data_IF_518540923401
#
_entry.id   IF_518540923401
#
_cell.length_a   1.000
_cell.length_b   1.000
_cell.length_c   1.000
_cell.angle_alpha   90.00
_cell.angle_beta   90.00
_cell.angle_gamma   90.00
#
_symmetry.space_group_name_H-M   'P 1'
#
loop_
_entity.id
_entity.type
_entity.pdbx_description
1 polymer ?
#
# COMPACT_ATOMS: atom_id res chain seq x y z
N UNK A 1 -39.37 26.60 -20.33
CA UNK A 1 -37.82 27.84 -19.45
C UNK A 1 -37.38 28.51 -21.09
N UNK A 2 -37.83 29.56 -20.74
CA UNK A 2 -37.14 30.86 -21.68
C UNK A 2 -35.60 30.59 -21.62
N UNK A 3 -34.92 30.64 -22.83
CA UNK A 3 -33.55 31.24 -22.93
C UNK A 3 -33.16 32.55 -22.21
N UNK A 4 -33.76 33.26 -22.44
CA UNK A 4 -33.41 34.98 -22.05
C UNK A 4 -33.48 34.67 -20.80
N UNK A 5 -34.06 33.95 -19.87
CA UNK A 5 -33.89 33.46 -17.82
C UNK A 5 -32.86 33.45 -17.92
N UNK A 6 -32.35 31.83 -18.37
CA UNK A 6 -30.99 31.61 -18.89
C UNK A 6 -29.59 32.39 -18.96
N UNK A 7 -30.11 33.22 -19.90
CA UNK A 7 -29.15 34.30 -20.25
C UNK A 7 -29.10 35.58 -19.22
N UNK A 8 -30.15 35.33 -18.36
CA UNK A 8 -29.55 37.27 -17.85
C UNK A 8 -29.28 36.44 -16.19
N UNK A 9 -29.48 34.86 -16.07
CA UNK A 9 -28.51 34.60 -14.51
C UNK A 9 -27.45 33.92 -14.83
N UNK A 10 -26.96 34.16 -15.91
CA UNK A 10 -25.29 33.71 -16.17
C UNK A 10 -24.75 34.85 -16.25
N UNK A 11 -25.32 36.45 -16.17
CA UNK A 11 -24.82 37.37 -15.81
C UNK A 11 -24.91 38.18 -14.81
N UNK A 12 -25.34 38.29 -14.17
CA UNK A 12 -25.41 38.51 -12.86
C UNK A 12 -24.29 37.78 -12.01
N UNK A 13 -24.21 36.36 -12.46
CA UNK A 13 -23.50 35.40 -11.69
C UNK A 13 -21.83 35.76 -11.51
N UNK A 14 -20.99 36.44 -12.65
CA UNK A 14 -20.09 36.90 -13.11
C UNK A 14 -19.78 38.47 -12.40
N UNK A 15 -20.24 39.26 -12.02
CA UNK A 15 -19.94 40.39 -11.65
C UNK A 15 -19.67 40.88 -10.39
N UNK A 16 -20.40 39.73 -9.88
CA UNK A 16 -19.84 39.76 -7.86
C UNK A 16 -18.50 39.21 -7.55
N UNK A 17 -17.40 38.81 -7.90
CA UNK A 17 -16.17 38.19 -7.60
C UNK A 17 -14.99 39.54 -6.93
N UNK A 18 -14.80 39.64 -6.04
CA UNK A 18 -13.49 40.81 -5.76
C UNK A 18 -12.21 39.57 -6.33
N UNK A 19 -11.38 40.45 -6.92
CA UNK A 19 -10.53 39.81 -7.52
C UNK A 19 -9.67 39.17 -6.67
N UNK A 20 -9.74 37.61 -6.94
CA UNK A 20 -9.02 37.07 -5.79
C UNK A 20 -7.72 37.22 -5.95
N UNK A 21 -6.78 38.06 -5.14
CA UNK A 21 -5.91 38.34 -4.68
C UNK A 21 -4.45 37.00 -4.51
N UNK A 22 -4.30 36.11 -5.19
CA UNK A 22 -3.66 35.32 -5.11
C UNK A 22 -2.60 35.63 -5.87
N UNK A 23 -1.56 36.02 -5.12
CA UNK A 23 -0.57 36.14 -5.61
C UNK A 23 0.34 34.76 -5.80
N UNK A 24 0.52 34.10 -6.84
CA UNK A 24 1.09 33.03 -7.35
C UNK A 24 3.05 32.66 -6.67
N UNK A 25 3.35 33.80 -6.56
CA UNK A 25 4.67 33.81 -5.82
C UNK A 25 4.96 34.02 -4.36
N UNK A 26 3.89 34.16 -3.47
CA UNK A 26 3.98 34.03 -2.59
C UNK A 26 3.52 33.12 -1.96
N UNK A 27 2.75 31.85 -2.55
CA UNK A 27 2.66 30.42 -2.26
C UNK A 27 3.73 29.56 -2.87
N UNK A 28 4.94 29.63 -3.76
CA UNK A 28 5.86 29.32 -4.23
C UNK A 28 6.94 28.98 -2.79
N UNK A 29 7.00 30.81 -2.33
CA UNK A 29 8.02 30.68 -1.34
C UNK A 29 7.84 30.88 -0.13
N UNK A 30 6.38 29.94 0.60
CA UNK A 30 6.35 29.68 1.19
C UNK A 30 6.72 27.96 1.41
N UNK A 31 6.78 27.50 0.36
CA UNK A 31 6.80 26.23 0.45
C UNK A 31 8.14 26.26 0.26
N UNK A 32 8.96 26.94 -0.40
CA UNK A 32 10.46 26.90 -0.11
C UNK A 32 10.98 26.94 1.16
N UNK A 33 10.31 27.96 2.59
CA UNK A 33 10.62 28.25 3.41
C UNK A 33 10.52 26.70 4.43
N UNK A 34 9.51 26.09 4.23
CA UNK A 34 9.33 24.94 5.01
C UNK A 34 10.25 23.83 5.09
N UNK A 35 10.44 23.59 3.40
CA UNK A 35 11.52 22.87 3.41
C UNK A 35 12.56 22.97 3.66
N UNK A 36 13.22 23.88 3.53
CA UNK A 36 14.52 24.48 4.43
C UNK A 36 14.54 24.57 5.77
N UNK A 37 13.30 24.44 6.58
CA UNK A 37 13.11 24.21 7.72
C UNK A 37 13.85 22.39 8.51
N UNK A 38 12.90 21.48 7.39
CA UNK A 38 13.27 20.13 7.31
C UNK A 38 14.31 20.03 7.45
N UNK A 39 15.74 20.25 6.78
CA UNK A 39 16.79 19.75 6.72
C UNK A 39 17.83 20.25 7.77
N UNK A 40 17.10 21.12 8.69
CA UNK A 40 18.21 21.44 9.89
C UNK A 40 17.82 20.83 11.17
N UNK A 41 17.22 19.89 10.98
CA UNK A 41 16.96 18.95 12.40
C UNK A 41 17.56 17.14 12.40
N UNK A 42 18.12 17.01 11.40
CA UNK A 42 18.71 15.58 11.74
C UNK A 42 20.01 15.54 11.75
N UNK A 43 20.58 16.09 12.45
CA UNK A 43 22.03 16.33 13.37
C UNK A 43 21.77 16.00 14.69
N UNK A 44 21.48 14.87 15.21
CA UNK A 44 22.09 14.27 16.25
C UNK A 44 21.79 13.16 16.84
N UNK A 45 22.30 12.09 17.02
CA UNK A 45 22.11 10.67 18.29
C UNK A 45 22.88 9.09 18.19
N UNK A 46 24.06 9.63 17.99
CA UNK A 46 24.40 8.07 18.18
C UNK A 46 25.16 7.82 19.84
N UNK A 47 24.44 7.01 20.20
CA UNK A 47 24.81 6.94 21.49
C UNK A 47 24.49 5.21 22.08
N UNK A 48 25.99 4.49 21.90
CA UNK A 48 26.17 3.10 22.26
C UNK A 48 25.66 2.39 23.87
N UNK A 49 25.60 1.55 23.98
CA UNK A 49 25.41 0.52 24.95
C UNK A 49 25.20 -0.59 24.94
N UNK A 50 26.70 -1.40 25.35
CA UNK A 50 27.14 -2.95 25.17
C UNK A 50 26.88 -3.46 26.34
N UNK A 51 25.93 -4.41 26.96
CA UNK A 51 26.25 -5.11 28.45
C UNK A 51 26.13 -6.39 28.21
N UNK A 52 26.87 -7.63 28.07
CA UNK A 52 26.99 -8.64 28.94
C UNK A 52 26.87 -9.99 28.97
N UNK A 53 26.91 -10.85 28.89
CA UNK A 53 26.58 -12.48 28.98
C UNK A 53 26.43 -12.57 30.25
N UNK A 54 25.63 -14.06 30.34
CA UNK A 54 25.05 -14.95 31.54
C UNK A 54 24.87 -16.30 30.76
N UNK A 55 26.07 -16.81 31.35
CA UNK A 55 26.08 -18.15 31.49
C UNK A 55 25.38 -19.32 32.75
N UNK A 56 24.64 -19.21 32.51
CA UNK A 56 24.12 -20.17 33.79
C UNK A 56 24.41 -22.03 33.41
N UNK A 57 24.99 -22.63 34.02
CA UNK A 57 25.04 -24.10 33.90
C UNK A 57 24.36 -24.90 35.44
N UNK A 58 23.75 -25.51 34.81
CA UNK A 58 23.44 -26.11 35.88
C UNK A 58 23.69 -27.61 36.13
N UNK A 59 24.49 -28.45 36.71
CA UNK A 59 24.85 -29.79 36.80
C UNK A 59 23.88 -30.69 38.11
N UNK A 60 23.45 -31.81 37.16
CA UNK A 60 23.13 -32.95 37.41
C UNK A 60 21.83 -33.45 38.29
N UNK A 61 21.13 -34.63 37.50
CA UNK A 61 20.79 -35.78 38.15
C UNK A 61 20.01 -36.73 36.80
N UNK A 62 20.14 -37.77 37.07
CA UNK A 62 20.60 -38.89 36.19
C UNK A 62 18.74 -39.56 36.03
N UNK A 63 19.00 -40.02 34.14
CA UNK A 63 17.95 -40.04 33.38
C UNK A 63 18.32 -40.98 32.35
N UNK A 64 18.37 -42.17 31.87
CA UNK A 64 18.96 -42.66 30.85
C UNK A 64 17.70 -42.22 29.93
N UNK A 65 18.38 -41.54 28.54
CA UNK A 65 17.92 -41.13 27.62
C UNK A 65 18.60 -40.75 26.01
N UNK A 66 18.21 -41.99 25.10
CA UNK A 66 18.36 -42.36 23.93
C UNK A 66 19.14 -41.40 23.37
N UNK A 67 20.69 -41.07 23.26
CA UNK A 67 21.56 -40.61 22.48
C UNK A 67 21.07 -40.66 20.68
N UNK A 68 20.01 -39.89 20.73
CA UNK A 68 20.10 -39.58 19.07
C UNK A 68 20.59 -38.30 18.35
N UNK A 69 21.84 -38.44 18.04
CA UNK A 69 22.97 -38.45 17.47
C UNK A 69 22.43 -37.27 16.71
N UNK A 70 22.45 -35.93 16.99
CA UNK A 70 22.19 -34.83 15.62
C UNK A 70 23.59 -34.17 15.27
N UNK A 71 23.30 -34.70 13.57
CA UNK A 71 24.35 -33.96 12.57
C UNK A 71 24.53 -32.66 12.63
N UNK A 72 25.90 -32.29 12.87
CA UNK A 72 26.80 -30.91 13.10
C UNK A 72 25.24 -30.17 11.42
N UNK A 73 24.66 -28.98 11.50
CA UNK A 73 24.14 -28.39 10.75
C UNK A 73 25.51 -28.14 10.07
N UNK A 74 25.25 -27.87 8.51
CA UNK A 74 26.40 -27.73 7.33
C UNK A 74 26.32 -25.71 7.79
N UNK A 75 27.18 -25.42 7.55
CA UNK A 75 27.80 -24.00 7.32
C UNK A 75 26.75 -23.35 6.45
N UNK A 76 25.97 -22.40 6.73
CA UNK A 76 25.18 -21.75 6.05
C UNK A 76 26.56 -21.06 5.09
N UNK A 77 26.44 -20.85 4.00
CA UNK A 77 26.61 -20.61 2.67
C UNK A 77 26.26 -19.46 2.35
N UNK A 78 26.35 -18.35 3.17
CA UNK A 78 26.19 -16.52 2.73
C UNK A 78 26.78 -16.43 1.00
N UNK A 79 26.43 -16.96 0.15
CA UNK A 79 26.52 -15.85 -1.19
C UNK A 79 26.59 -14.59 -1.00
N UNK A 80 27.42 -13.86 -1.00
CA UNK A 80 27.50 -12.30 -1.43
C UNK A 80 27.54 -12.19 -2.46
N UNK A 81 26.24 -11.07 -2.84
CA UNK A 81 25.62 -10.59 -3.88
C UNK A 81 26.97 -10.41 -4.86
N UNK A 82 27.44 -11.15 -6.15
CA UNK A 82 28.71 -10.15 -7.07
C UNK A 82 27.84 -8.86 -7.30
N UNK A 83 28.44 -8.16 -6.85
CA UNK A 83 28.92 -6.43 -8.11
C UNK A 83 28.60 -7.13 -9.46
N UNK A 84 27.89 -7.18 -9.95
CA UNK A 84 27.64 -6.89 -11.32
C UNK A 84 27.90 -5.45 -11.80
N UNK A 85 28.33 -5.44 -12.75
CA UNK A 85 28.61 -4.01 -13.22
C UNK A 85 27.46 -2.68 -13.87
N UNK A 86 26.74 -2.71 -13.46
CA UNK A 86 25.51 -1.55 -14.00
C UNK A 86 26.62 -0.49 -15.34
N UNK A 87 26.78 -1.32 -16.38
CA UNK A 87 27.01 -0.33 -17.76
C UNK A 87 25.68 0.75 -17.34
N UNK A 88 25.92 2.12 -17.42
CA UNK A 88 24.95 3.34 -18.12
C UNK A 88 24.35 3.04 -19.20
N UNK A 89 23.26 2.63 -19.31
CA UNK A 89 22.72 3.08 -20.75
C UNK A 89 22.24 4.89 -21.10
N UNK A 90 22.90 5.14 -22.57
CA UNK A 90 23.43 6.74 -22.68
C UNK A 90 21.38 6.94 -23.22
N UNK A 91 20.97 7.97 -22.55
CA UNK A 91 19.94 8.67 -23.95
C UNK A 91 18.49 8.65 -22.76
N UNK A 92 18.40 8.60 -21.51
CA UNK A 92 17.36 8.90 -20.65
C UNK A 92 17.58 10.07 -19.54
N UNK A 93 16.96 10.88 -20.24
CA UNK A 93 16.88 12.23 -19.36
C UNK A 93 15.66 12.14 -18.96
N UNK A 94 16.02 12.48 -17.33
CA UNK A 94 14.65 11.71 -16.06
C UNK A 94 13.60 12.77 -17.06
N UNK A 95 12.24 12.12 -17.22
CA UNK A 95 11.14 13.48 -17.50
C UNK A 95 10.91 14.49 -16.03
N UNK A 96 11.03 15.51 -16.53
CA UNK A 96 10.45 16.35 -15.14
C UNK A 96 8.83 16.10 -14.79
N UNK A 97 9.02 16.12 -13.47
CA UNK A 97 7.42 15.25 -12.94
C UNK A 97 6.43 16.45 -13.58
N UNK A 98 5.69 16.18 -14.00
CA UNK A 98 4.37 17.26 -14.07
C UNK A 98 3.75 17.14 -13.10
N UNK A 99 3.82 18.54 -12.53
CA UNK A 99 2.67 18.62 -11.15
C UNK A 99 1.47 18.53 -11.31
N UNK A 100 1.00 16.83 -11.17
CA UNK A 100 -0.89 16.37 -10.98
C UNK A 100 -1.26 18.03 -9.83
N UNK A 101 -2.59 18.58 -11.00
CA UNK A 101 -2.75 19.15 -9.16
C UNK A 101 -4.15 18.67 -9.25
N UNK A 102 -3.96 18.55 -7.79
CA UNK A 102 -5.48 17.93 -6.81
C UNK A 102 -6.75 18.06 -7.17
N UNK A 103 -7.08 18.23 -8.37
CA UNK A 103 -8.64 18.42 -8.65
C UNK A 103 -9.31 17.21 -8.16
N UNK A 104 -10.69 17.00 -7.04
CA UNK A 104 -11.17 15.74 -6.87
C UNK A 104 -11.68 15.06 -8.07
N UNK A 105 -11.41 14.46 -8.85
CA UNK A 105 -11.44 13.43 -9.94
C UNK A 105 -13.01 12.92 -9.66
N UNK A 106 -14.44 13.68 -9.98
CA UNK A 106 -15.26 13.15 -9.60
C UNK A 106 -15.27 11.90 -10.96
N UNK A 107 -15.33 10.98 -10.94
CA UNK A 107 -14.71 9.42 -11.66
C UNK A 107 -15.69 9.04 -12.10
N UNK A 108 -16.46 9.21 -13.64
CA UNK A 108 -17.56 8.57 -13.56
C UNK A 108 -18.03 6.87 -13.18
N UNK A 109 -18.50 6.40 -12.12
CA UNK A 109 -18.74 5.21 -12.10
C UNK A 109 -18.76 4.46 -13.31
N UNK A 110 -18.15 2.98 -13.30
CA UNK A 110 -18.66 2.40 -14.64
C UNK A 110 -19.68 1.51 -13.98
N UNK A 111 -20.73 0.92 -13.59
CA UNK A 111 -21.45 -0.18 -13.43
C UNK A 111 -20.75 -1.69 -13.23
N UNK A 112 -20.49 -1.80 -12.32
CA UNK A 112 -19.87 -3.08 -12.18
C UNK A 112 -20.85 -4.08 -12.63
N UNK A 113 -20.57 -5.05 -13.48
CA UNK A 113 -20.40 -6.67 -14.12
C UNK A 113 -21.49 -7.54 -13.17
N UNK A 114 -21.90 -8.29 -13.33
CA UNK A 114 -22.26 -9.32 -12.95
C UNK A 114 -20.77 -10.14 -12.02
N UNK A 115 -19.77 -10.50 -12.64
CA UNK A 115 -18.75 -11.04 -12.40
C UNK A 115 -17.82 -10.08 -11.35
N UNK A 116 -17.81 -8.53 -11.30
CA UNK A 116 -17.05 -7.76 -10.52
C UNK A 116 -17.90 -8.18 -9.19
N UNK A 117 -19.18 -8.06 -9.31
CA UNK A 117 -20.34 -8.12 -7.98
C UNK A 117 -19.97 -9.76 -7.34
N UNK A 118 -19.77 -10.08 -8.11
CA UNK A 118 -19.69 -11.87 -7.31
C UNK A 118 -18.12 -11.96 -6.76
N UNK A 119 -17.09 -11.07 -7.14
CA UNK A 119 -15.61 -10.89 -6.37
C UNK A 119 -16.02 -10.00 -5.67
N UNK A 120 -16.63 -8.96 -5.48
CA UNK A 120 -16.70 -7.99 -3.90
C UNK A 120 -17.79 -9.01 -3.14
N UNK A 121 -18.96 -9.65 -3.40
CA UNK A 121 -19.12 -10.59 -2.21
C UNK A 121 -18.28 -11.21 -1.70
N UNK A 122 -17.56 -11.51 -2.91
CA UNK A 122 -16.56 -12.75 -2.18
C UNK A 122 -15.31 -12.42 -1.01
N UNK A 123 -15.08 -11.35 -1.69
CA UNK A 123 -14.21 -10.40 -0.91
C UNK A 123 -14.12 -10.19 0.73
N UNK A 124 -15.95 -9.59 1.18
CA UNK A 124 -16.39 -9.70 1.72
C UNK A 124 -16.52 -10.90 2.90
N UNK A 125 -16.71 -11.81 2.23
CA UNK A 125 -16.62 -13.66 2.84
C UNK A 125 -14.84 -13.46 3.40
N UNK A 126 -14.04 -13.58 2.00
CA UNK A 126 -12.64 -13.82 2.63
C UNK A 126 -12.46 -13.26 3.85
N UNK A 127 -12.69 -12.14 3.71
CA UNK A 127 -11.97 -11.40 4.87
C UNK A 127 -12.56 -11.59 6.42
N UNK A 128 -14.14 -12.00 6.58
CA UNK A 128 -14.80 -12.73 7.48
C UNK A 128 -14.25 -14.04 7.72
N UNK A 129 -13.76 -15.10 7.06
CA UNK A 129 -12.77 -16.25 7.44
C UNK A 129 -11.61 -15.99 7.77
N UNK A 130 -10.73 -14.97 7.21
CA UNK A 130 -9.19 -14.95 7.36
C UNK A 130 -9.40 -13.94 8.65
N UNK A 131 -10.35 -13.14 9.44
CA UNK A 131 -10.42 -12.49 10.62
C UNK A 131 -11.51 -12.88 10.98
N UNK A 132 -12.09 -13.95 11.76
CA UNK A 132 -13.36 -14.58 12.93
C UNK A 132 -13.98 -13.78 13.41
N UNK A 133 -12.54 -12.48 14.07
CA UNK A 133 -13.09 -12.06 15.28
C UNK A 133 -13.45 -10.73 15.24
N UNK A 134 -13.87 -10.25 13.85
CA UNK A 134 -14.17 -8.86 13.13
C UNK A 134 -15.26 -8.98 13.10
N UNK A 135 -16.29 -7.59 13.57
CA UNK A 135 -17.79 -7.93 13.68
C UNK A 135 -18.40 -7.35 12.33
N UNK A 136 -19.69 -7.09 11.72
CA UNK A 136 -20.13 -6.17 11.12
C UNK A 136 -19.17 -5.94 9.52
N UNK A 137 -18.88 -7.23 9.11
CA UNK A 137 -17.57 -7.30 7.74
C UNK A 137 -19.12 -6.77 6.41
N UNK A 138 -18.87 -6.01 5.52
CA UNK A 138 -19.41 -5.67 4.56
C UNK A 138 -18.23 -4.95 3.45
N UNK A 139 -18.62 -5.20 2.20
CA UNK A 139 -18.50 -4.50 1.36
C UNK A 139 -19.00 -3.17 1.20
N UNK A 140 -18.26 -1.87 1.29
CA UNK A 140 -18.11 -0.10 1.73
C UNK A 140 -18.23 -0.11 0.30
N UNK A 141 -17.46 -0.23 -0.57
CA UNK A 141 -17.42 0.07 -2.09
C UNK A 141 -16.40 -0.78 -2.89
N UNK A 142 -17.01 -0.39 -3.78
CA UNK A 142 -16.21 -1.00 -5.20
C UNK A 142 -16.44 -0.79 -6.59
N UNK A 143 -15.30 -0.25 -7.33
CA UNK A 143 -15.03 0.14 -8.33
C UNK A 143 -14.24 -0.32 -9.78
N UNK A 144 -14.20 0.01 -10.67
CA UNK A 144 -12.95 0.28 -11.76
C UNK A 144 -13.00 1.47 -11.87
N UNK A 145 -12.02 1.91 -11.54
CA UNK A 145 -10.92 3.13 -11.84
C UNK A 145 -11.15 3.63 -12.80
N UNK A 146 -11.72 4.96 -13.74
CA UNK A 146 -11.48 5.11 -14.90
C UNK A 146 -10.72 6.33 -14.87
N UNK A 147 -9.28 6.13 -14.97
CA UNK A 147 -8.48 6.84 -15.12
C UNK A 147 -8.48 8.03 -16.25
N UNK A 148 -8.37 9.46 -16.03
CA UNK A 148 -9.35 10.66 -16.84
C UNK A 148 -8.66 10.92 -18.08
N UNK A 149 -8.06 9.65 -19.17
CA UNK A 149 -7.65 9.73 -20.21
C UNK A 149 -8.06 8.79 -21.26
N UNK A 150 -8.95 8.59 -22.41
CA UNK A 150 -9.48 7.79 -23.06
C UNK A 150 -8.81 7.06 -23.47
N UNK A 151 -7.38 7.17 -23.88
CA UNK A 151 -6.47 6.31 -24.51
C UNK A 151 -5.18 5.61 -23.64
N UNK A 152 -5.22 5.65 -22.60
CA UNK A 152 -4.76 4.55 -21.93
C UNK A 152 -5.34 3.64 -20.94
N UNK A 153 -6.23 2.91 -21.95
CA UNK A 153 -7.34 1.53 -21.38
C UNK A 153 -6.99 0.26 -20.95
N UNK A 154 -5.87 0.34 -20.20
CA UNK A 154 -5.26 -0.66 -19.69
C UNK A 154 -5.43 -0.70 -17.77
N UNK A 155 -6.95 -0.07 -17.46
CA UNK A 155 -7.22 0.02 -15.94
C UNK A 155 -8.33 -1.81 -16.08
N UNK A 156 -7.54 -2.51 -16.13
CA UNK A 156 -8.33 -3.68 -15.78
C UNK A 156 -8.36 -4.16 -14.68
N UNK A 157 -8.28 -3.05 -13.43
CA UNK A 157 -8.32 -3.17 -11.94
C UNK A 157 -9.83 -3.60 -11.59
N UNK A 158 -9.89 -4.29 -10.23
CA UNK A 158 -11.08 -3.97 -9.56
C UNK A 158 -10.65 -3.53 -8.20
N UNK A 159 -11.25 -2.59 -7.73
CA UNK A 159 -10.58 -2.36 -6.27
C UNK A 159 -12.52 -2.58 -4.90
N UNK A 160 -12.30 -3.04 -4.30
CA UNK A 160 -12.92 -3.28 -3.52
C UNK A 160 -12.78 -3.07 -1.82
N UNK A 161 -13.36 -2.24 -1.29
CA UNK A 161 -12.99 -1.83 -0.18
C UNK A 161 -14.07 -2.91 0.98
N UNK A 162 -13.47 -3.35 2.13
CA UNK A 162 -14.24 -4.17 3.06
C UNK A 162 -14.20 -3.72 4.20
N UNK A 163 -15.20 -3.15 4.83
CA UNK A 163 -15.42 -2.70 6.00
C UNK A 163 -15.95 -3.43 7.02
N UNK A 164 -15.19 -3.22 8.39
CA UNK A 164 -15.62 -3.91 9.51
C UNK A 164 -15.25 -3.50 10.67
N UNK A 165 -15.86 -4.01 11.98
CA UNK A 165 -15.54 -3.29 13.12
C UNK A 165 -14.56 -4.65 14.04
N UNK A 166 -13.50 -4.09 14.44
CA UNK A 166 -13.02 -4.97 15.83
C UNK A 166 -12.58 -4.35 16.99
N UNK A 167 -12.37 -4.54 18.07
CA UNK A 167 -11.73 -4.22 19.31
C UNK A 167 -11.64 -2.49 19.77
N UNK A 168 -10.53 -2.56 18.47
CA UNK A 168 -10.35 -0.72 18.33
C UNK A 168 -11.17 0.26 17.62
N UNK A 169 -12.55 -0.63 17.07
CA UNK A 169 -13.27 0.01 16.46
C UNK A 169 -13.34 -0.05 14.88
N UNK A 170 -14.16 1.05 14.12
CA UNK A 170 -14.24 0.56 12.36
C UNK A 170 -13.27 1.05 11.99
N UNK A 171 -13.01 0.36 10.59
CA UNK A 171 -11.97 0.38 9.89
C UNK A 171 -12.50 -0.21 8.26
N UNK A 172 -11.57 -0.45 7.70
CA UNK A 172 -11.92 -1.17 6.16
C UNK A 172 -10.25 -2.06 5.46
N UNK A 173 -10.30 -2.85 5.28
CA UNK A 173 -9.28 -3.18 4.22
C UNK A 173 -9.49 -3.30 2.74
N UNK A 174 -8.63 -2.62 2.05
CA UNK A 174 -8.42 -2.95 -0.07
C UNK A 174 -8.19 -3.91 -0.47
N UNK A 175 -9.20 -4.35 -1.66
CA UNK A 175 -8.56 -5.58 -1.89
C UNK A 175 -8.63 -5.01 -3.27
N UNK A 176 -7.16 -5.13 -3.70
CA UNK A 176 -6.92 -4.67 -5.45
C UNK A 176 -6.61 -5.99 -6.19
N UNK A 177 -7.67 -6.20 -7.26
CA UNK A 177 -7.63 -7.29 -8.57
C UNK A 177 -7.07 -6.28 -9.63
N UNK A 178 -6.03 -7.09 -10.07
CA UNK A 178 -5.01 -6.73 -11.44
C UNK A 178 -5.03 -7.62 -12.81
N UNK A 179 -5.44 -7.32 -13.37
CA UNK A 179 -5.06 -8.17 -15.05
C UNK A 179 -4.00 -8.84 -15.37
N UNK A 180 -3.51 -9.62 -15.51
CA UNK A 180 -2.61 -9.65 -16.64
C UNK A 180 -2.40 -8.20 -17.03
N UNK A 181 -0.35 -8.22 -16.82
CA UNK A 181 -0.04 -6.93 -17.73
C UNK A 181 -0.02 -5.91 -17.49
N UNK A 182 -0.78 -5.35 -16.38
CA UNK A 182 -1.94 -4.26 -15.98
C UNK A 182 -0.56 -3.66 -15.09
N UNK A 183 0.21 -4.16 -14.14
CA UNK A 183 1.25 -4.36 -13.46
C UNK A 183 2.80 -3.92 -13.98
N UNK A 184 3.28 -2.32 -14.19
CA UNK A 184 4.34 -3.17 -14.53
C UNK A 184 5.48 -3.11 -14.12
N UNK A 185 5.34 -3.05 -12.41
CA UNK A 185 6.76 -2.36 -11.27
C UNK A 185 6.89 -3.95 -11.04
N UNK A 186 8.20 -4.64 -11.02
CA UNK A 186 8.58 -6.21 -10.90
C UNK A 186 8.56 -6.11 -9.39
N UNK A 187 8.27 -7.61 -8.87
CA UNK A 187 8.14 -7.62 -7.25
C UNK A 187 9.73 -7.13 -6.80
N UNK A 188 10.85 -6.93 -7.80
CA UNK A 188 12.28 -6.53 -7.06
C UNK A 188 11.89 -5.18 -7.03
N UNK A 189 12.05 -4.63 -7.99
CA UNK A 189 11.72 -3.02 -8.28
C UNK A 189 10.75 -2.52 -6.78
N UNK A 190 9.67 -3.12 -6.08
CA UNK A 190 8.86 -2.36 -5.10
C UNK A 190 9.78 -2.73 -3.59
N UNK A 191 11.08 -3.63 -3.82
CA UNK A 191 11.68 -3.31 -2.69
C UNK A 191 12.95 -3.04 -2.62
N UNK A 192 13.57 -2.65 -4.26
CA UNK A 192 14.73 -1.86 -4.20
C UNK A 192 14.81 -0.74 -3.24
N UNK A 193 16.28 -0.76 -2.89
CA UNK A 193 16.78 0.74 -1.88
C UNK A 193 16.44 2.37 -2.71
N UNK A 194 16.34 2.33 -3.36
CA UNK A 194 15.78 3.79 -4.27
C UNK A 194 13.95 3.50 -4.26
N UNK A 195 13.34 2.89 -3.96
CA UNK A 195 11.81 2.61 -3.98
C UNK A 195 11.40 3.35 -2.32
N UNK A 196 10.55 3.62 -2.48
CA UNK A 196 9.36 4.43 -1.59
C UNK A 196 10.18 5.19 -0.55
N UNK A 197 9.67 5.03 0.92
CA UNK A 197 9.87 5.87 2.19
C UNK A 197 11.04 4.85 2.78
N UNK A 198 11.75 5.45 4.04
CA UNK A 198 12.94 4.66 4.44
C UNK A 198 12.31 3.49 5.48
N UNK A 199 10.71 3.56 6.10
CA UNK A 199 10.02 2.36 6.51
C UNK A 199 10.04 1.36 5.52
N UNK A 200 9.37 1.60 4.48
CA UNK A 200 9.11 0.83 3.29
C UNK A 200 10.25 -0.13 3.09
N UNK A 201 11.48 0.95 2.68
CA UNK A 201 12.91 -0.40 2.72
C UNK A 201 13.31 -1.47 3.50
N UNK A 202 13.21 -0.62 4.66
CA UNK A 202 13.43 -1.71 6.45
C UNK A 202 12.43 -2.97 6.03
N UNK A 203 11.06 -2.39 5.75
CA UNK A 203 9.79 -3.88 6.11
C UNK A 203 9.22 -4.47 5.31
N UNK A 204 9.74 -3.98 3.69
CA UNK A 204 10.01 -4.51 2.60
C UNK A 204 10.42 -6.14 2.35
N UNK A 205 9.59 -7.09 2.13
CA UNK A 205 10.03 -8.49 1.67
C UNK A 205 9.32 -9.29 0.46
N UNK A 206 10.44 -9.75 0.25
CA UNK A 206 10.20 -10.43 -1.51
C UNK A 206 10.00 -12.11 -0.89
N UNK A 207 9.38 -12.48 -1.21
CA UNK A 207 9.03 -14.42 -0.87
C UNK A 207 8.69 -15.10 -2.13
N UNK A 208 9.62 -16.00 -2.50
CA UNK A 208 8.94 -16.67 -3.69
C UNK A 208 8.32 -17.70 -3.21
N UNK A 209 7.75 -17.91 -3.88
CA UNK A 209 6.64 -19.35 -3.62
C UNK A 209 6.70 -20.56 -4.08
N UNK A 210 6.47 -21.98 -3.80
CA UNK A 210 6.92 -23.18 -4.64
C UNK A 210 6.11 -23.31 -5.99
N UNK A 211 5.11 -22.45 -6.41
CA UNK A 211 4.42 -22.49 -7.50
C UNK A 211 5.17 -21.42 -8.67
N UNK A 212 6.11 -20.63 -7.91
CA UNK A 212 6.88 -19.96 -9.04
C UNK A 212 6.04 -18.61 -9.06
N UNK A 213 5.04 -17.76 -8.33
CA UNK A 213 4.86 -17.08 -7.72
C UNK A 213 5.37 -16.49 -7.17
N UNK A 214 5.39 -14.75 -6.45
CA UNK A 214 5.98 -14.15 -6.01
C UNK A 214 4.75 -13.33 -5.09
N UNK A 215 5.39 -13.23 -3.00
CA UNK A 215 5.05 -12.38 -2.48
C UNK A 215 5.39 -11.18 -2.05
N UNK A 216 4.81 -10.24 -2.10
CA UNK A 216 5.78 -8.88 -1.63
C UNK A 216 4.78 -7.94 -0.42
N UNK A 217 5.48 -8.05 0.77
CA UNK A 217 4.77 -7.60 2.18
C UNK A 217 5.48 -6.45 2.14
N UNK A 218 5.04 -4.97 2.55
CA UNK A 218 5.39 -3.91 2.58
C UNK A 218 4.92 -2.94 3.55
N UNK A 219 5.29 -2.36 4.40
CA UNK A 219 5.18 -1.18 5.46
C UNK A 219 5.30 -0.26 5.18
N UNK A 220 5.01 0.94 4.51
CA UNK A 220 4.66 2.25 4.25
C UNK A 220 3.82 3.48 5.13
N UNK A 221 4.35 4.66 4.78
CA UNK A 221 3.70 6.03 5.22
C UNK A 221 2.61 6.09 4.33
N UNK A 222 1.66 6.30 3.96
CA UNK A 222 1.13 6.94 3.06
C UNK A 222 1.02 8.57 2.67
N UNK A 223 1.50 8.10 1.41
CA UNK A 223 1.57 9.93 0.93
C UNK A 223 0.06 10.97 1.42
N UNK A 224 -0.77 10.23 1.49
CA UNK A 224 -2.46 11.12 1.77
C UNK A 224 -3.00 9.98 3.00
N UNK A 225 -2.67 11.16 4.17
CA UNK A 225 -3.15 10.14 5.52
C UNK A 225 -2.96 11.17 6.10
N UNK A 226 -3.59 10.87 7.89
CA UNK A 226 -3.03 11.55 9.38
C UNK A 226 -1.81 11.00 9.22
N UNK A 227 -0.86 11.67 10.36
CA UNK A 227 0.44 12.16 10.24
C UNK A 227 0.44 10.51 11.19
N UNK A 228 1.69 9.85 10.81
CA UNK A 228 2.15 8.82 11.71
C UNK A 228 0.92 7.47 11.43
N UNK A 229 -0.30 7.72 10.12
CA UNK A 229 -0.30 6.66 9.90
C UNK A 229 0.71 5.98 8.93
N UNK A 230 -0.05 4.71 8.99
CA UNK A 230 0.91 3.04 7.92
C UNK A 230 -0.42 2.59 7.49
N UNK A 231 0.10 1.84 6.39
CA UNK A 231 -0.37 0.96 5.45
C UNK A 231 0.57 -0.48 5.45
N UNK A 232 -0.09 -1.19 5.91
CA UNK A 232 1.11 -2.53 5.79
C UNK A 232 -0.22 -3.41 4.35
N UNK A 233 0.63 -3.73 2.91
CA UNK A 233 -0.04 -4.39 1.86
C UNK A 233 1.16 -5.53 1.76
N UNK A 234 0.18 -6.34 1.40
CA UNK A 234 0.79 -7.67 0.28
C UNK A 234 0.30 -7.51 -0.80
N UNK A 235 1.45 -8.05 -1.94
CA UNK A 235 1.24 -8.22 -2.79
C UNK A 235 1.21 -9.62 -3.49
N UNK A 236 0.45 -10.29 -4.51
CA UNK A 236 0.69 -11.38 -4.89
C UNK A 236 0.72 -11.41 -6.35
N UNK A 237 1.76 -11.80 -7.10
CA UNK A 237 2.49 -12.20 -8.17
C UNK A 237 2.55 -13.23 -9.13
N UNK A 238 1.24 -13.48 -9.41
CA UNK A 238 1.10 -14.61 -9.73
C UNK A 238 1.71 -15.14 -11.28
N UNK A 239 1.80 -16.23 -11.70
CA UNK A 239 2.44 -16.88 -12.91
C UNK A 239 1.77 -16.53 -13.86
N UNK A 240 0.26 -16.39 -13.99
CA UNK A 240 -0.05 -15.47 -15.13
C UNK A 240 -0.34 -14.25 -15.87
N UNK A 241 0.75 -13.58 -14.47
CA UNK A 241 0.73 -12.16 -14.67
C UNK A 241 -0.20 -11.54 -13.89
N UNK A 242 -1.43 -12.08 -13.61
CA UNK A 242 -2.18 -11.23 -12.45
C UNK A 242 -1.17 -11.02 -11.23
N UNK A 243 -2.02 -9.35 -10.64
CA UNK A 243 -1.46 -9.40 -9.04
C UNK A 243 -2.82 -8.91 -8.46
N UNK A 244 -2.67 -9.67 -7.12
CA UNK A 244 -3.96 -9.24 -6.09
C UNK A 244 -2.67 -8.75 -4.92
N UNK A 245 -3.59 -7.24 -4.65
CA UNK A 245 -3.44 -6.52 -3.54
C UNK A 245 -3.85 -6.99 -2.39
N UNK A 246 -3.80 -6.83 -1.23
CA UNK A 246 -4.41 -6.50 -0.02
C UNK A 246 -3.63 -5.53 0.72
N UNK A 247 -4.53 -4.86 1.11
CA UNK A 247 -3.94 -3.44 2.07
C UNK A 247 -4.73 -3.07 3.64
N UNK A 248 -4.27 -3.06 4.56
CA UNK A 248 -4.73 -2.63 6.23
C UNK A 248 -4.24 -1.80 6.53
N UNK A 249 -4.64 -0.65 7.25
CA UNK A 249 -4.27 0.50 7.83
C UNK A 249 -4.42 0.59 9.25
N UNK A 250 -3.68 1.31 9.84
CA UNK A 250 -3.67 2.51 11.09
C UNK A 250 -4.60 2.90 11.48
N UNK A 251 -5.80 3.85 10.44
CA UNK A 251 -6.42 4.40 10.60
C UNK A 251 -7.96 3.71 9.69
N UNK A 252 -8.86 4.77 10.35
CA UNK A 252 -10.16 3.99 9.30
C UNK A 252 -9.78 5.03 7.42
N UNK A 253 -10.08 4.31 6.34
CA UNK A 253 -9.67 5.15 5.43
C UNK A 253 -11.10 5.73 4.93
N UNK A 254 -11.90 5.42 5.26
CA UNK A 254 -13.33 6.09 5.01
C UNK A 254 -13.53 7.23 5.93
N UNK A 255 -13.01 7.63 7.21
CA UNK A 255 -13.14 8.14 8.16
C UNK A 255 -11.73 8.96 8.67
N UNK A 256 -10.88 9.87 7.99
CA UNK A 256 -9.68 10.23 8.42
C UNK A 256 -9.86 11.24 9.61
N UNK A 257 -9.21 10.29 10.75
CA UNK A 257 -9.40 10.95 11.68
C UNK A 257 -7.86 10.94 12.61
N UNK A 258 -6.93 11.78 12.59
CA UNK A 258 -5.96 11.72 13.62
C UNK A 258 -6.37 11.14 15.26
N UNK A 259 -7.16 11.23 15.66
CA UNK A 259 -7.13 10.65 16.73
C UNK A 259 -7.36 9.98 17.11
N UNK A 260 -8.24 8.55 16.30
CA UNK A 260 -8.20 7.41 16.04
C UNK A 260 -7.14 6.43 15.57
N UNK A 261 -5.46 6.77 15.05
CA UNK A 261 -5.23 6.14 15.06
C UNK A 261 -4.75 4.76 16.11
N UNK A 262 -4.27 3.62 15.25
CA UNK A 262 -4.27 2.16 15.79
C UNK A 262 -2.84 2.09 15.65
N UNK A 263 -2.40 1.16 17.11
CA UNK A 263 -0.86 0.70 16.80
C UNK A 263 -0.11 -0.06 15.78
N UNK A 264 -1.41 -0.97 15.73
CA UNK A 264 -0.81 -2.01 14.57
C UNK A 264 -2.13 -1.34 13.46
N UNK A 265 -1.95 -2.55 11.90
CA UNK A 265 -2.73 -2.56 11.25
C UNK A 265 -3.73 -3.40 11.58
N UNK A 266 -5.02 -3.24 11.21
CA UNK A 266 -6.46 -4.10 11.20
C UNK A 266 -5.85 -5.27 10.91
N UNK A 267 -5.07 -5.91 9.93
CA UNK A 267 -5.01 -7.29 9.52
C UNK A 267 -3.67 -7.07 9.68
N UNK A 268 -2.95 -8.83 10.16
CA UNK A 268 -1.60 -9.14 10.18
C UNK A 268 -1.36 -9.41 8.76
N UNK A 269 0.45 -9.73 8.53
CA UNK A 269 0.74 -10.04 7.17
C UNK A 269 0.15 -11.35 6.87
N UNK A 270 0.14 -12.33 7.48
CA UNK A 270 -0.54 -14.01 7.34
C UNK A 270 -1.99 -13.88 6.91
N UNK A 271 -2.63 -12.86 7.44
CA UNK A 271 -4.19 -12.50 7.17
C UNK A 271 -4.73 -11.89 5.80
N UNK A 272 -3.55 -11.24 5.35
CA UNK A 272 -3.61 -10.54 4.00
C UNK A 272 -2.86 -11.33 3.26
N UNK A 273 -1.61 -12.10 3.50
CA UNK A 273 -1.31 -13.35 2.69
C UNK A 273 -2.23 -14.00 2.51
N UNK A 274 -2.85 -14.64 3.19
CA UNK A 274 -3.83 -15.83 3.11
C UNK A 274 -5.16 -14.84 2.20
N UNK A 275 -5.42 -13.64 2.19
CA UNK A 275 -6.14 -13.04 1.16
C UNK A 275 -5.89 -13.39 -0.36
N UNK A 276 -4.61 -12.42 -0.85
CA UNK A 276 -4.05 -12.28 -1.79
C UNK A 276 -3.98 -13.54 -2.61
N UNK A 277 -4.02 -14.65 -1.86
CA UNK A 277 -3.65 -16.20 -2.13
C UNK A 277 -4.67 -16.87 -2.69
N UNK A 278 -5.99 -16.12 -2.29
CA UNK A 278 -7.29 -16.72 -2.40
C UNK A 278 -6.99 -16.67 -4.33
N UNK A 279 -7.62 -17.93 -4.68
CA UNK A 279 -7.08 -18.24 -6.13
C UNK A 279 -8.85 -17.42 -6.71
N UNK A 280 -9.88 -17.44 -6.27
CA UNK A 280 -11.38 -16.58 -6.74
C UNK A 280 -10.97 -15.05 -7.22
N UNK A 281 -10.14 -14.64 -6.87
CA UNK A 281 -9.24 -13.01 -7.06
C UNK A 281 -8.78 -12.94 -8.11
N UNK A 282 -9.63 -13.50 -9.62
CA UNK A 282 -9.15 -13.19 -10.77
C UNK A 282 -10.55 -12.29 -11.87
N UNK A 283 -9.57 -11.59 -12.46
CA UNK A 283 -10.31 -10.78 -13.91
C UNK A 283 -10.23 -12.05 -14.85
N UNK A 284 -11.65 -12.61 -15.36
CA UNK A 284 -11.18 -13.00 -16.57
C UNK A 284 -11.50 -12.28 -17.43
N UNK A 285 -10.73 -12.33 -18.99
CA UNK A 285 -10.96 -11.10 -20.02
C UNK A 285 -12.35 -12.00 -20.86
#
# INVERSE_FOLDING_TARGET
MDERTLREGMRDAVGGEPPLGFDPDQVVDKAGREQRKRRAMVGTGLATLVVLAGVATIPGALGAYDQRSVTPAAPVVETSPSKDEDLPLPGMDPAEPEKESGAEINYPEKKLGPHEKSLAQHAGKAVAEVAPNMDDVHVVHSSIPVRGKPETDKTRRLEITVGFTDEVGPTSTMVSIHAPGTVSESPSRICAPDSGDELTRRQCRVISQEDGSTLVSSLAAPDEGPRGALVRTVRHFRTNGAVVQASAYTFNPQQLDPSKLRRETALTDEQLTELVTDPAFTLTE
#
